data_IF_771852842866
#
_entry.id   IF_771852842866
#
_cell.length_a   1.000
_cell.length_b   1.000
_cell.length_c   1.000
_cell.angle_alpha   90.00
_cell.angle_beta   90.00
_cell.angle_gamma   90.00
#
_symmetry.space_group_name_H-M   'P 1'
#
loop_
_entity.id
_entity.type
_entity.pdbx_description
1 polymer ?
2 non-polymer ?
3 non-polymer ?
4 water ?
#
# COMPACT_ATOMS: atom_id res chain seq x y z
N UNK A 1 16.98 -1.73 0.65
CA UNK A 1 16.33 -2.96 0.12
C UNK A 1 15.12 -3.32 0.97
N UNK A 2 13.98 -3.39 0.30
CA UNK A 2 12.71 -3.77 0.88
C UNK A 2 12.21 -5.01 0.16
N UNK A 3 11.46 -5.85 0.87
CA UNK A 3 10.90 -7.06 0.28
C UNK A 3 9.43 -7.20 0.66
N UNK A 4 8.97 -6.43 1.65
CA UNK A 4 7.66 -6.67 2.22
C UNK A 4 6.59 -5.96 1.40
N UNK A 5 5.49 -6.69 1.17
CA UNK A 5 4.32 -6.13 0.55
C UNK A 5 3.73 -5.08 1.49
N UNK A 6 3.09 -4.07 0.92
CA UNK A 6 2.42 -3.05 1.72
C UNK A 6 0.94 -3.05 1.37
N UNK A 7 0.13 -2.89 2.41
CA UNK A 7 -1.30 -2.66 2.28
C UNK A 7 -1.62 -1.38 3.03
N UNK A 8 -2.58 -0.60 2.53
CA UNK A 8 -3.05 0.53 3.33
C UNK A 8 -4.49 0.26 3.76
N UNK A 9 -4.87 0.92 4.86
CA UNK A 9 -6.21 0.78 5.39
C UNK A 9 -7.15 1.67 4.59
N UNK A 10 -8.18 1.06 3.98
CA UNK A 10 -9.14 1.81 3.18
C UNK A 10 -10.36 2.20 4.01
N UNK A 11 -10.73 1.37 5.00
CA UNK A 11 -11.84 1.70 5.89
C UNK A 11 -11.41 2.84 6.83
N UNK A 12 -12.40 3.48 7.47
CA UNK A 12 -12.05 4.59 8.35
C UNK A 12 -11.22 4.11 9.55
N UNK A 13 -11.52 2.89 10.00
CA UNK A 13 -10.85 2.26 11.14
C UNK A 13 -10.71 0.77 10.87
N UNK A 14 -9.73 0.15 11.53
CA UNK A 14 -9.52 -1.29 11.43
C UNK A 14 -8.97 -1.83 12.75
N UNK A 15 -9.70 -2.78 13.37
CA UNK A 15 -9.18 -3.50 14.51
C UNK A 15 -8.04 -4.43 14.09
N UNK A 16 -6.99 -4.48 14.91
CA UNK A 16 -5.91 -5.44 14.77
C UNK A 16 -6.18 -6.52 15.80
N UNK A 17 -6.25 -7.78 15.35
CA UNK A 17 -6.64 -8.89 16.22
C UNK A 17 -5.45 -9.81 16.53
N UNK A 18 -5.55 -10.54 17.66
CA UNK A 18 -4.48 -11.46 18.05
C UNK A 18 -4.65 -12.81 17.36
N UNK A 19 -5.84 -13.07 16.79
CA UNK A 19 -6.10 -14.28 16.02
C UNK A 19 -6.90 -13.86 14.80
N UNK A 20 -7.09 -14.77 13.84
CA UNK A 20 -7.74 -14.45 12.57
C UNK A 20 -9.26 -14.47 12.70
N UNK A 21 -9.77 -13.75 13.70
CA UNK A 21 -11.21 -13.74 13.95
C UNK A 21 -11.55 -12.62 14.92
N UNK A 22 -12.86 -12.38 15.07
CA UNK A 22 -13.36 -11.31 15.93
C UNK A 22 -13.69 -11.80 17.34
N UNK A 23 -13.23 -13.00 17.70
CA UNK A 23 -13.38 -13.50 19.07
C UNK A 23 -12.01 -13.55 19.73
N UNK A 24 -11.12 -12.65 19.31
CA UNK A 24 -9.78 -12.56 19.88
C UNK A 24 -9.52 -11.13 20.33
N UNK A 25 -8.45 -10.94 21.10
CA UNK A 25 -8.12 -9.63 21.65
C UNK A 25 -7.83 -8.62 20.54
N UNK A 26 -8.32 -7.39 20.72
CA UNK A 26 -7.95 -6.28 19.86
C UNK A 26 -6.65 -5.67 20.40
N UNK A 27 -5.58 -5.78 19.61
CA UNK A 27 -4.25 -5.32 19.99
C UNK A 27 -4.10 -3.82 19.78
N UNK A 28 -4.94 -3.27 18.91
CA UNK A 28 -4.89 -1.85 18.58
C UNK A 28 -5.83 -1.58 17.43
N UNK A 29 -5.94 -0.31 17.07
CA UNK A 29 -6.73 0.10 15.94
C UNK A 29 -5.86 0.92 15.01
N UNK A 30 -6.06 0.66 13.71
CA UNK A 30 -5.46 1.47 12.67
C UNK A 30 -6.53 2.36 12.07
N UNK A 31 -6.12 3.44 11.41
CA UNK A 31 -7.06 4.33 10.76
C UNK A 31 -6.71 4.44 9.28
N UNK A 32 -7.68 4.95 8.52
CA UNK A 32 -7.54 5.11 7.08
C UNK A 32 -6.18 5.71 6.74
N UNK A 33 -5.55 5.08 5.74
CA UNK A 33 -4.29 5.50 5.14
C UNK A 33 -3.07 4.99 5.90
N UNK A 34 -3.27 4.40 7.08
CA UNK A 34 -2.17 3.72 7.74
C UNK A 34 -1.75 2.53 6.89
N UNK A 35 -0.53 2.05 7.08
CA UNK A 35 -0.08 0.90 6.31
C UNK A 35 0.35 -0.22 7.23
N UNK A 36 0.27 -1.43 6.67
CA UNK A 36 0.86 -2.61 7.25
C UNK A 36 1.76 -3.26 6.21
N UNK A 37 2.81 -3.90 6.69
CA UNK A 37 3.74 -4.64 5.86
C UNK A 37 3.55 -6.12 6.16
N UNK A 38 3.59 -6.97 5.13
CA UNK A 38 3.45 -8.40 5.36
C UNK A 38 4.19 -9.17 4.26
N UNK A 39 4.57 -10.41 4.59
CA UNK A 39 5.14 -11.33 3.62
C UNK A 39 4.18 -12.48 3.37
N UNK A 40 3.06 -12.50 4.10
CA UNK A 40 2.19 -13.68 4.12
C UNK A 40 1.07 -13.58 3.10
N UNK A 41 0.44 -14.73 2.84
CA UNK A 41 -0.66 -14.81 1.91
C UNK A 41 -1.97 -14.70 2.68
N UNK A 42 -2.96 -14.06 2.06
CA UNK A 42 -4.28 -13.95 2.64
C UNK A 42 -4.88 -15.34 2.74
N UNK A 43 -5.49 -15.65 3.90
CA UNK A 43 -6.14 -16.92 4.14
C UNK A 43 -7.54 -16.68 4.68
N UNK A 44 -8.55 -17.13 3.94
CA UNK A 44 -9.95 -17.03 4.35
C UNK A 44 -10.30 -15.61 4.81
N UNK A 45 -9.79 -14.61 4.09
CA UNK A 45 -10.18 -13.22 4.27
C UNK A 45 -9.37 -12.48 5.34
N UNK A 46 -8.34 -13.10 5.90
CA UNK A 46 -7.52 -12.50 6.93
C UNK A 46 -6.05 -12.57 6.53
N UNK A 47 -5.29 -11.57 6.99
CA UNK A 47 -3.87 -11.47 6.72
C UNK A 47 -3.10 -11.43 8.02
N UNK A 48 -2.11 -12.32 8.14
CA UNK A 48 -1.18 -12.33 9.26
C UNK A 48 -0.03 -11.36 9.00
N UNK A 49 0.36 -10.62 10.04
CA UNK A 49 1.48 -9.69 9.96
C UNK A 49 2.02 -9.48 11.37
N UNK A 50 3.03 -8.65 11.51
CA UNK A 50 3.62 -8.39 12.81
C UNK A 50 3.23 -6.98 13.24
N UNK A 51 2.53 -6.88 14.37
CA UNK A 51 2.07 -5.61 14.92
C UNK A 51 2.73 -5.41 16.27
N UNK A 52 3.60 -4.39 16.37
CA UNK A 52 4.28 -4.08 17.61
C UNK A 52 4.96 -5.33 18.17
N UNK A 53 5.58 -6.11 17.28
CA UNK A 53 6.36 -7.28 17.64
C UNK A 53 5.52 -8.52 17.89
N UNK A 54 4.19 -8.42 17.77
CA UNK A 54 3.32 -9.55 18.00
C UNK A 54 2.73 -10.10 16.71
N UNK A 55 2.52 -11.42 16.65
CA UNK A 55 1.73 -12.00 15.57
C UNK A 55 0.35 -11.38 15.64
N UNK A 56 -0.15 -10.89 14.52
CA UNK A 56 -1.43 -10.19 14.50
C UNK A 56 -2.12 -10.45 13.17
N UNK A 57 -3.42 -10.13 13.13
CA UNK A 57 -4.21 -10.41 11.95
C UNK A 57 -5.22 -9.29 11.72
N UNK A 58 -5.53 -9.05 10.43
CA UNK A 58 -6.56 -8.10 10.07
C UNK A 58 -7.46 -8.70 8.99
N UNK A 59 -8.71 -8.27 9.03
CA UNK A 59 -9.70 -8.57 8.00
C UNK A 59 -9.32 -7.79 6.74
N UNK A 60 -8.97 -8.50 5.66
CA UNK A 60 -8.41 -7.84 4.48
C UNK A 60 -9.43 -7.03 3.70
N UNK A 61 -10.73 -7.15 3.98
CA UNK A 61 -11.69 -6.35 3.24
C UNK A 61 -11.57 -4.88 3.63
N UNK A 62 -10.87 -4.61 4.75
CA UNK A 62 -10.64 -3.28 5.26
C UNK A 62 -9.35 -2.69 4.71
N UNK A 63 -8.66 -3.45 3.86
CA UNK A 63 -7.40 -3.07 3.27
C UNK A 63 -7.55 -2.85 1.76
N UNK A 64 -6.57 -2.10 1.24
CA UNK A 64 -6.33 -1.93 -0.18
C UNK A 64 -5.84 -3.25 -0.79
N UNK A 65 -5.68 -3.23 -2.10
CA UNK A 65 -4.87 -4.22 -2.78
C UNK A 65 -3.41 -4.03 -2.35
N UNK A 66 -2.61 -5.06 -2.59
CA UNK A 66 -1.19 -5.03 -2.24
C UNK A 66 -0.42 -4.08 -3.16
N UNK A 67 0.59 -3.39 -2.58
CA UNK A 67 1.50 -2.55 -3.36
C UNK A 67 2.91 -3.15 -3.35
N UNK B 1 4.76 27.51 -18.98
CA UNK B 1 4.25 27.28 -17.60
C UNK B 1 3.94 25.79 -17.42
N UNK B 2 3.10 25.46 -16.43
CA UNK B 2 2.86 24.08 -16.06
C UNK B 2 1.76 23.46 -16.93
N UNK B 3 1.95 22.17 -17.27
CA UNK B 3 0.99 21.46 -18.11
C UNK B 3 0.63 20.09 -17.53
N UNK B 4 1.46 19.56 -16.62
CA UNK B 4 1.29 18.18 -16.17
C UNK B 4 0.35 18.06 -14.97
N UNK B 5 -0.55 17.07 -15.06
CA UNK B 5 -1.39 16.66 -13.95
C UNK B 5 -0.47 16.05 -12.88
N UNK B 6 -0.90 16.10 -11.61
CA UNK B 6 -0.09 15.50 -10.56
C UNK B 6 -0.92 14.61 -9.66
N UNK B 7 -0.26 13.58 -9.13
CA UNK B 7 -0.81 12.74 -8.09
C UNK B 7 0.00 12.99 -6.81
N UNK B 8 -0.61 12.73 -5.65
CA UNK B 8 0.17 12.62 -4.44
C UNK B 8 -0.13 11.27 -3.79
N UNK B 9 0.81 10.82 -2.97
CA UNK B 9 0.67 9.56 -2.27
C UNK B 9 -0.25 9.78 -1.06
N UNK B 10 -1.33 9.00 -0.99
CA UNK B 10 -2.31 9.17 0.07
C UNK B 10 -2.03 8.25 1.24
N UNK B 11 -1.33 7.14 0.99
CA UNK B 11 -1.00 6.18 2.04
C UNK B 11 0.26 6.60 2.77
N UNK B 12 0.48 6.04 3.97
CA UNK B 12 1.68 6.39 4.70
C UNK B 12 2.94 6.04 3.91
N UNK B 13 2.93 4.88 3.26
CA UNK B 13 4.07 4.36 2.52
C UNK B 13 3.56 3.71 1.24
N UNK B 14 4.44 3.62 0.23
CA UNK B 14 4.11 3.03 -1.06
C UNK B 14 5.36 2.39 -1.66
N UNK B 15 5.29 1.07 -1.92
CA UNK B 15 6.35 0.39 -2.64
C UNK B 15 6.39 0.88 -4.09
N UNK B 16 7.60 1.12 -4.59
CA UNK B 16 7.83 1.34 -6.01
C UNK B 16 8.33 0.02 -6.60
N UNK B 17 7.61 -0.51 -7.60
CA UNK B 17 7.92 -1.82 -8.14
C UNK B 17 8.62 -1.69 -9.49
N UNK B 18 9.43 -2.68 -9.85
CA UNK B 18 10.16 -2.65 -11.11
C UNK B 18 9.27 -3.05 -12.29
N UNK B 19 8.14 -3.71 -11.99
CA UNK B 19 7.15 -4.12 -12.97
C UNK B 19 5.76 -3.77 -12.44
N UNK B 20 4.75 -3.88 -13.30
CA UNK B 20 3.38 -3.55 -12.93
C UNK B 20 2.72 -4.70 -12.16
N UNK B 21 3.39 -5.16 -11.09
CA UNK B 21 2.87 -6.27 -10.30
C UNK B 21 3.62 -6.35 -8.97
N UNK B 22 3.07 -7.10 -8.02
CA UNK B 22 3.66 -7.23 -6.69
C UNK B 22 4.59 -8.44 -6.61
N UNK B 23 4.87 -9.09 -7.75
CA UNK B 23 5.84 -10.17 -7.77
C UNK B 23 7.13 -9.68 -8.45
N UNK B 24 7.41 -8.38 -8.31
CA UNK B 24 8.61 -7.80 -8.87
C UNK B 24 9.43 -7.11 -7.77
N UNK B 25 10.67 -6.75 -8.12
CA UNK B 25 11.59 -6.13 -7.19
C UNK B 25 11.07 -4.78 -6.74
N UNK B 26 11.25 -4.48 -5.45
CA UNK B 26 10.96 -3.19 -4.88
C UNK B 26 12.19 -2.31 -5.03
N UNK B 27 12.03 -1.20 -5.77
CA UNK B 27 13.11 -0.28 -6.09
C UNK B 27 13.28 0.77 -5.02
N UNK B 28 12.24 0.97 -4.21
CA UNK B 28 12.29 1.95 -3.14
C UNK B 28 10.88 2.20 -2.63
N UNK B 29 10.74 3.19 -1.75
CA UNK B 29 9.44 3.52 -1.19
C UNK B 29 9.21 5.02 -1.21
N UNK B 30 7.95 5.38 -1.50
CA UNK B 30 7.49 6.74 -1.41
C UNK B 30 6.67 6.86 -0.12
N UNK B 31 6.47 8.10 0.33
CA UNK B 31 5.74 8.35 1.56
C UNK B 31 4.60 9.33 1.30
N UNK B 32 3.69 9.36 2.26
CA UNK B 32 2.52 10.22 2.21
C UNK B 32 2.95 11.63 1.82
N UNK B 33 2.22 12.17 0.84
CA UNK B 33 2.30 13.55 0.38
C UNK B 33 3.37 13.75 -0.68
N UNK B 34 4.17 12.72 -0.97
CA UNK B 34 5.06 12.78 -2.13
C UNK B 34 4.23 12.92 -3.40
N UNK B 35 4.78 13.62 -4.40
CA UNK B 35 4.08 13.85 -5.66
C UNK B 35 4.72 13.06 -6.79
N UNK B 36 3.87 12.64 -7.73
CA UNK B 36 4.30 12.07 -9.00
C UNK B 36 3.59 12.85 -10.11
N UNK B 37 4.35 13.34 -11.10
CA UNK B 37 3.75 13.97 -12.28
C UNK B 37 3.19 12.86 -13.16
N UNK B 38 1.94 13.03 -13.61
CA UNK B 38 1.25 12.04 -14.42
C UNK B 38 1.91 11.87 -15.79
N UNK B 39 2.00 10.59 -16.19
CA UNK B 39 2.53 10.19 -17.48
C UNK B 39 1.38 9.80 -18.41
N UNK B 40 0.18 9.67 -17.83
CA UNK B 40 -1.01 9.19 -18.51
C UNK B 40 -0.85 7.71 -18.89
N UNK B 41 0.12 7.02 -18.29
CA UNK B 41 0.36 5.63 -18.61
C UNK B 41 -0.02 4.76 -17.43
N UNK B 42 -1.23 4.21 -17.48
CA UNK B 42 -1.76 3.34 -16.43
C UNK B 42 -2.19 2.03 -17.07
N UNK B 43 -1.83 0.91 -16.45
CA UNK B 43 -2.19 -0.41 -16.95
C UNK B 43 -2.61 -1.28 -15.78
N UNK B 44 -3.87 -1.73 -15.81
CA UNK B 44 -4.41 -2.67 -14.83
C UNK B 44 -4.12 -2.18 -13.42
N UNK B 45 -4.32 -0.88 -13.18
CA UNK B 45 -4.26 -0.31 -11.84
C UNK B 45 -2.85 0.10 -11.40
N UNK B 46 -1.90 0.14 -12.34
CA UNK B 46 -0.52 0.50 -12.06
C UNK B 46 -0.11 1.70 -12.89
N UNK B 47 0.43 2.72 -12.22
CA UNK B 47 0.95 3.90 -12.90
C UNK B 47 2.42 3.68 -13.23
N UNK B 48 2.78 3.94 -14.50
CA UNK B 48 4.16 3.91 -14.94
C UNK B 48 4.76 5.31 -14.79
N UNK B 49 5.95 5.40 -14.20
CA UNK B 49 6.60 6.70 -14.05
C UNK B 49 8.11 6.45 -13.96
N UNK B 50 8.90 7.53 -13.93
CA UNK B 50 10.34 7.37 -13.84
C UNK B 50 10.78 7.63 -12.40
N UNK B 51 11.47 6.62 -11.83
CA UNK B 51 11.94 6.66 -10.46
C UNK B 51 13.46 6.45 -10.48
N UNK B 52 14.20 7.47 -10.04
CA UNK B 52 15.65 7.41 -9.97
C UNK B 52 16.26 6.92 -11.29
N UNK B 53 15.75 7.45 -12.40
CA UNK B 53 16.34 7.20 -13.70
C UNK B 53 15.91 5.87 -14.32
N UNK B 54 14.90 5.21 -13.74
CA UNK B 54 14.43 3.95 -14.28
C UNK B 54 12.91 3.97 -14.35
N UNK B 55 12.35 3.29 -15.36
CA UNK B 55 10.91 3.12 -15.44
C UNK B 55 10.48 2.28 -14.24
N UNK B 56 9.41 2.70 -13.58
CA UNK B 56 8.91 2.01 -12.40
C UNK B 56 7.39 2.13 -12.34
N UNK B 57 6.81 1.44 -11.36
CA UNK B 57 5.36 1.31 -11.28
C UNK B 57 4.92 1.45 -9.84
N UNK B 58 3.74 2.05 -9.65
CA UNK B 58 3.09 2.06 -8.35
C UNK B 58 1.61 1.71 -8.51
N UNK B 59 1.09 1.09 -7.45
CA UNK B 59 -0.32 0.78 -7.31
C UNK B 59 -1.08 2.10 -7.20
N UNK B 60 -1.93 2.40 -8.20
CA UNK B 60 -2.52 3.73 -8.29
C UNK B 60 -3.58 3.95 -7.21
N UNK B 61 -4.02 2.89 -6.53
CA UNK B 61 -4.98 3.05 -5.44
C UNK B 61 -4.34 3.66 -4.20
N UNK B 62 -2.99 3.77 -4.19
CA UNK B 62 -2.27 4.42 -3.11
C UNK B 62 -2.05 5.90 -3.42
N UNK B 63 -2.57 6.33 -4.58
CA UNK B 63 -2.44 7.70 -5.02
C UNK B 63 -3.79 8.39 -4.97
N UNK B 64 -3.71 9.71 -4.92
CA UNK B 64 -4.87 10.58 -4.97
C UNK B 64 -5.49 10.56 -6.35
N UNK B 65 -6.64 11.22 -6.46
CA UNK B 65 -7.11 11.66 -7.76
C UNK B 65 -6.15 12.75 -8.26
N UNK B 66 -6.17 13.01 -9.56
CA UNK B 66 -5.25 13.97 -10.13
C UNK B 66 -5.67 15.41 -9.79
N UNK B 67 -4.65 16.27 -9.68
CA UNK B 67 -4.82 17.70 -9.45
C UNK B 67 -4.34 18.51 -10.66
X LIG C 1 -0.37 -18.05 17.09
X LIG D 1 -4.74 -15.75 8.46
X LIG D 1 -5.38 -16.62 9.01
X LIG D 1 -3.41 -15.80 8.26
X LIG E 1 3.37 -12.90 19.46
X LIG E 1 4.08 -13.12 18.50
X LIG E 1 2.08 -12.52 19.40
X LIG F 1 0.08 3.56 12.25
X LIG F 1 0.73 2.91 11.46
X LIG F 1 0.17 4.90 12.37
X LIG G 1 -3.66 16.70 -19.89
X LIG H 1 5.38 -3.80 -16.99
X LIG H 1 5.76 -4.44 -16.03
X LIG H 1 4.10 -3.41 -17.17
#
# INVERSE_FOLDING_TARGET
EFTKDIYHVTADLLNVRSESNTESKILGRLKKDDVIESTNQVKDGWLQFEYKGKTAYVNVSFLSSKA
EFTKDIYHVTADLLNVRSESNTESKILGRLKKDDVIESTNQVKDGWLQFEYKGKTAYVNVSFLSSKA
MG MG
FMT C O1 O2
FMT C O1 O2
FMT C O1 O2
MG MG
FMT C O1 O2
#
